data_IF_726125966446
#
_entry.id   IF_726125966446
#
_cell.length_a   1.000
_cell.length_b   1.000
_cell.length_c   1.000
_cell.angle_alpha   90.00
_cell.angle_beta   90.00
_cell.angle_gamma   90.00
#
_symmetry.space_group_name_H-M   'P 1'
#
loop_
_entity.id
_entity.type
_entity.pdbx_description
1 polymer ?
#
# COMPACT_ATOMS: atom_id res chain seq x y z
N UNK A 1 34.21 -72.60 4.00
CA UNK A 1 33.60 -71.66 4.66
C UNK A 1 33.83 -70.48 4.55
N UNK A 2 32.50 -69.70 4.30
CA UNK A 2 32.71 -68.63 4.21
C UNK A 2 33.70 -67.20 4.11
N UNK A 3 32.62 -66.93 2.60
CA UNK A 3 33.58 -65.25 2.17
C UNK A 3 32.97 -64.23 3.11
N UNK A 4 33.70 -63.58 3.32
CA UNK A 4 33.03 -61.56 3.75
C UNK A 4 32.99 -61.43 2.63
N UNK A 5 31.28 -60.92 2.80
CA UNK A 5 30.57 -60.26 2.25
C UNK A 5 30.62 -59.08 3.13
N UNK A 6 31.22 -57.36 2.39
CA UNK A 6 31.30 -56.02 3.01
C UNK A 6 29.64 -55.70 2.48
N UNK A 7 29.06 -54.72 3.21
CA UNK A 7 27.87 -54.54 3.42
C UNK A 7 27.69 -53.33 2.41
N UNK A 8 26.65 -53.76 1.29
CA UNK A 8 26.99 -52.31 0.52
C UNK A 8 26.23 -51.27 0.77
N UNK A 9 27.33 -50.05 1.20
CA UNK A 9 26.43 -48.63 1.22
C UNK A 9 25.26 -48.18 -0.29
N UNK A 10 23.86 -47.72 0.18
CA UNK A 10 23.07 -47.48 -0.51
C UNK A 10 23.14 -46.27 -0.57
N UNK A 11 24.08 -45.21 -1.68
CA UNK A 11 24.20 -44.26 -2.20
C UNK A 11 22.68 -43.46 -2.18
N UNK A 12 22.48 -42.74 -1.04
CA UNK A 12 21.36 -41.87 -1.28
C UNK A 12 22.07 -40.76 -1.81
N UNK A 13 21.49 -40.42 -3.67
CA UNK A 13 21.68 -39.07 -4.35
C UNK A 13 21.02 -38.50 -3.35
N UNK A 14 22.04 -36.79 -2.89
CA UNK A 14 21.69 -35.76 -2.08
C UNK A 14 21.72 -35.09 -3.27
N UNK A 15 20.41 -35.02 -4.08
CA UNK A 15 19.92 -33.52 -4.91
C UNK A 15 20.83 -32.24 -4.34
N UNK A 16 21.58 -32.31 -5.03
CA UNK A 16 22.66 -30.87 -4.50
C UNK A 16 21.37 -29.53 -5.18
N UNK A 17 21.18 -28.56 -4.30
CA UNK A 17 20.08 -27.26 -4.63
C UNK A 17 21.00 -27.14 -5.67
N UNK A 18 20.54 -26.86 -7.10
CA UNK A 18 21.06 -26.64 -8.19
C UNK A 18 21.20 -25.16 -8.21
N UNK A 19 22.64 -24.63 -8.27
CA UNK A 19 23.53 -23.47 -8.67
C UNK A 19 22.71 -23.25 -9.08
N UNK A 20 22.92 -21.81 -9.12
CA UNK A 20 21.95 -20.94 -10.56
C UNK A 20 22.26 -20.89 -11.55
N UNK A 21 23.84 -21.14 -12.30
CA UNK A 21 24.03 -21.62 -13.72
C UNK A 21 22.82 -22.69 -13.98
N UNK A 22 22.28 -23.58 -13.29
CA UNK A 22 21.43 -24.96 -14.40
C UNK A 22 20.26 -24.31 -14.56
N UNK A 23 20.24 -23.25 -13.50
CA UNK A 23 18.51 -23.11 -14.30
C UNK A 23 18.39 -22.20 -15.00
N UNK A 24 19.47 -21.80 -15.76
CA UNK A 24 19.70 -20.89 -17.00
C UNK A 24 19.55 -21.58 -17.99
N UNK A 25 19.72 -22.61 -18.70
CA UNK A 25 20.03 -23.15 -19.53
C UNK A 25 19.03 -23.52 -20.87
N UNK A 26 18.12 -23.81 -20.12
CA UNK A 26 16.81 -23.96 -21.17
C UNK A 26 15.87 -22.25 -21.48
N UNK A 27 15.09 -22.89 -22.76
CA UNK A 27 14.13 -21.30 -23.16
C UNK A 27 12.94 -20.63 -22.26
N UNK A 28 13.15 -19.88 -21.57
CA UNK A 28 12.64 -18.87 -20.44
C UNK A 28 11.63 -18.06 -21.73
N UNK A 29 10.53 -18.97 -22.23
CA UNK A 29 9.14 -18.46 -22.63
C UNK A 29 8.54 -17.49 -21.55
N UNK A 30 7.43 -16.90 -22.23
CA UNK A 30 6.48 -16.05 -21.89
C UNK A 30 5.72 -17.19 -20.56
N UNK A 31 5.15 -16.41 -19.55
CA UNK A 31 4.07 -17.67 -18.35
C UNK A 31 3.29 -18.41 -19.32
N UNK A 32 2.58 -17.63 -19.89
CA UNK A 32 1.70 -17.78 -20.65
C UNK A 32 1.56 -19.34 -21.34
N UNK A 33 3.10 -19.46 -22.12
CA UNK A 33 3.25 -20.82 -23.01
C UNK A 33 4.66 -21.82 -21.86
N UNK A 34 4.31 -21.41 -20.99
CA UNK A 34 5.44 -21.82 -19.91
C UNK A 34 5.12 -22.05 -18.29
N UNK A 35 3.77 -22.09 -18.43
CA UNK A 35 2.82 -22.60 -17.10
C UNK A 35 3.81 -23.32 -15.96
N UNK A 36 3.74 -23.95 -14.56
CA UNK A 36 4.25 -24.38 -13.85
C UNK A 36 3.83 -25.79 -13.90
N UNK A 37 5.36 -26.34 -14.12
CA UNK A 37 5.36 -27.80 -14.58
C UNK A 37 4.99 -28.90 -12.80
N UNK A 38 4.71 -30.28 -13.61
CA UNK A 38 4.02 -30.80 -12.30
C UNK A 38 4.98 -30.86 -11.46
N UNK A 39 6.56 -30.86 -11.93
CA UNK A 39 7.96 -31.65 -11.27
C UNK A 39 7.52 -30.06 -10.37
N UNK A 40 7.22 -28.91 -10.71
CA UNK A 40 7.80 -27.43 -9.67
C UNK A 40 6.56 -27.38 -8.83
N UNK A 41 5.31 -28.18 -9.33
CA UNK A 41 4.13 -27.97 -8.10
C UNK A 41 4.38 -28.94 -6.83
N UNK A 42 5.39 -30.15 -7.78
CA UNK A 42 5.75 -31.52 -6.33
C UNK A 42 6.64 -30.45 -5.72
N UNK A 43 7.68 -29.73 -5.86
CA UNK A 43 8.46 -29.36 -5.18
C UNK A 43 8.23 -28.12 -4.40
N UNK A 44 7.03 -27.02 -4.80
CA UNK A 44 6.09 -26.43 -4.19
C UNK A 44 6.00 -26.99 -2.84
N UNK A 45 4.95 -28.12 -2.88
CA UNK A 45 4.68 -28.65 -1.71
C UNK A 45 5.63 -28.61 -0.98
N UNK A 46 6.84 -29.12 -1.37
CA UNK A 46 8.32 -30.00 -0.41
C UNK A 46 8.88 -28.88 -0.28
N UNK A 47 8.82 -27.50 -0.78
CA UNK A 47 9.31 -26.36 -0.01
C UNK A 47 8.42 -26.10 1.02
N UNK A 48 6.92 -25.62 0.38
CA UNK A 48 6.01 -25.35 1.85
C UNK A 48 6.02 -25.68 2.91
N UNK A 49 6.31 -27.35 3.22
CA UNK A 49 6.89 -28.10 3.84
C UNK A 49 7.83 -28.05 4.75
N UNK A 50 8.51 -27.77 3.64
CA UNK A 50 10.73 -27.45 4.55
C UNK A 50 9.91 -25.92 5.30
N UNK A 51 9.26 -25.23 5.09
CA UNK A 51 9.39 -23.95 5.51
C UNK A 51 8.19 -23.84 7.03
N UNK A 52 7.83 -24.61 6.71
CA UNK A 52 6.41 -24.27 8.05
C UNK A 52 7.24 -25.34 9.26
N UNK A 53 7.97 -26.64 8.69
CA UNK A 53 8.20 -27.60 9.76
C UNK A 53 9.73 -27.40 9.90
N UNK A 54 10.22 -26.57 9.20
CA UNK A 54 11.93 -26.29 9.10
C UNK A 54 12.86 -27.85 8.87
N UNK A 55 12.06 -28.42 7.83
CA UNK A 55 12.56 -29.50 7.32
C UNK A 55 12.77 -30.77 8.25
N UNK A 56 11.75 -31.01 9.25
CA UNK A 56 12.03 -31.57 10.38
C UNK A 56 10.84 -32.95 10.01
N UNK A 57 9.61 -32.37 8.82
CA UNK A 57 8.62 -33.34 8.52
C UNK A 57 8.25 -32.90 6.61
N UNK A 58 7.98 -34.10 6.37
CA UNK A 58 7.22 -34.03 4.78
C UNK A 58 5.86 -34.48 4.81
N UNK A 59 5.41 -34.35 3.76
CA UNK A 59 3.85 -34.61 3.04
C UNK A 59 3.69 -36.04 3.15
N UNK A 60 3.14 -36.64 3.77
CA UNK A 60 2.45 -37.65 3.84
C UNK A 60 2.19 -38.44 2.29
N UNK A 61 1.50 -39.40 1.50
CA UNK A 61 1.27 -39.53 0.39
C UNK A 61 -0.17 -38.82 0.06
N UNK A 62 -1.63 -39.10 1.07
CA UNK A 62 -2.96 -38.38 1.17
C UNK A 62 -2.41 -36.92 1.27
N UNK A 63 -1.33 -36.40 2.07
CA UNK A 63 -1.13 -35.01 1.83
C UNK A 63 -0.48 -34.14 0.58
N UNK A 64 0.38 -35.03 0.11
CA UNK A 64 0.93 -34.78 -1.22
C UNK A 64 -0.42 -34.86 -2.46
N UNK A 65 -0.96 -35.96 -2.29
CA UNK A 65 -2.17 -35.69 -3.66
C UNK A 65 -3.27 -34.49 -2.89
N UNK A 66 -3.62 -34.23 -1.80
CA UNK A 66 -4.64 -33.19 -1.75
C UNK A 66 -4.06 -31.92 -2.16
N UNK A 67 -2.37 -31.41 -2.00
CA UNK A 67 -1.87 -30.69 -1.94
C UNK A 67 -1.65 -30.41 -3.67
N UNK A 68 -1.38 -31.93 -4.14
CA UNK A 68 -0.83 -31.44 -5.71
C UNK A 68 -2.58 -30.97 -6.27
N UNK A 69 -3.76 -31.22 -6.04
CA UNK A 69 -5.01 -31.16 -6.41
C UNK A 69 -5.21 -29.35 -5.99
N UNK A 70 -4.51 -28.97 -4.89
CA UNK A 70 -4.76 -27.64 -4.99
C UNK A 70 -3.73 -26.77 -5.73
N UNK A 71 -2.52 -27.30 -5.91
CA UNK A 71 -1.54 -26.65 -6.78
C UNK A 71 -1.56 -26.91 -8.33
N UNK A 72 -2.29 -27.64 -8.55
CA UNK A 72 -3.66 -27.87 -9.86
C UNK A 72 -4.09 -26.57 -10.10
N UNK A 73 -5.13 -26.64 -9.49
CA UNK A 73 -6.19 -25.41 -9.18
C UNK A 73 -5.51 -24.22 -9.35
N UNK A 74 -4.48 -23.80 -8.77
CA UNK A 74 -3.95 -22.19 -8.68
C UNK A 74 -2.81 -22.31 -9.81
N UNK A 75 -2.78 -23.27 -10.30
CA UNK A 75 -1.65 -23.56 -11.73
C UNK A 75 -2.61 -23.14 -12.70
N UNK A 76 -4.28 -23.62 -12.83
CA UNK A 76 -5.30 -23.41 -13.67
C UNK A 76 -5.61 -21.65 -13.80
N UNK A 77 -5.95 -21.15 -12.78
CA UNK A 77 -5.78 -19.78 -12.30
C UNK A 77 -4.56 -19.11 -12.96
N UNK A 78 -3.63 -19.26 -13.52
CA UNK A 78 -2.51 -18.82 -14.14
C UNK A 78 -1.55 -18.25 -12.75
N UNK A 79 -1.63 -18.93 -11.47
CA UNK A 79 -0.58 -18.48 -10.61
C UNK A 79 0.59 -19.32 -10.67
N UNK A 80 1.63 -18.07 -10.52
CA UNK A 80 3.17 -18.92 -10.48
C UNK A 80 3.22 -19.46 -9.65
N UNK A 81 4.47 -20.51 -9.84
CA UNK A 81 5.11 -21.14 -8.78
C UNK A 81 5.66 -20.22 -7.36
N UNK A 82 6.06 -19.59 -7.05
CA UNK A 82 6.10 -18.53 -5.96
C UNK A 82 4.84 -18.07 -5.15
N UNK A 83 3.74 -17.87 -5.90
CA UNK A 83 2.17 -17.78 -5.51
C UNK A 83 1.50 -19.27 -5.03
N UNK A 84 1.61 -20.29 -5.81
CA UNK A 84 1.60 -21.81 -5.52
C UNK A 84 2.20 -22.23 -4.17
N UNK A 85 3.11 -21.83 -3.67
CA UNK A 85 4.18 -22.03 -2.83
C UNK A 85 3.66 -21.35 -1.79
N UNK A 86 3.75 -19.85 -1.46
CA UNK A 86 3.18 -19.35 -0.55
C UNK A 86 1.54 -19.71 -0.04
N UNK A 87 0.39 -20.16 -1.14
CA UNK A 87 -0.76 -20.62 -0.56
C UNK A 87 -1.14 -21.93 -0.35
N UNK A 88 0.04 -22.53 -0.78
CA UNK A 88 0.51 -24.30 0.10
C UNK A 88 0.75 -24.24 1.35
N UNK A 89 1.70 -23.20 1.67
CA UNK A 89 2.30 -23.11 3.17
C UNK A 89 0.90 -22.28 4.06
N UNK A 90 0.42 -21.79 3.17
CA UNK A 90 -0.50 -20.81 4.11
C UNK A 90 -1.89 -22.16 4.25
N UNK A 91 -2.33 -22.94 3.60
CA UNK A 91 -3.31 -23.92 3.76
C UNK A 91 -2.46 -25.02 4.93
N UNK A 92 -1.25 -25.68 4.57
CA UNK A 92 -0.62 -26.21 5.36
C UNK A 92 -0.64 -25.81 7.12
N UNK A 93 -0.02 -24.17 7.35
CA UNK A 93 -0.43 -23.11 8.15
C UNK A 93 -1.67 -23.65 8.80
N UNK A 94 -2.82 -23.41 8.49
CA UNK A 94 -4.03 -22.85 8.73
C UNK A 94 -4.46 -24.69 9.21
N UNK A 95 -4.42 -25.72 8.78
CA UNK A 95 -4.59 -27.16 8.53
C UNK A 95 -3.77 -27.54 10.13
N UNK A 96 -2.91 -27.43 10.48
CA UNK A 96 -2.17 -27.32 11.34
C UNK A 96 -2.88 -26.98 12.75
N UNK A 97 -2.87 -25.81 12.83
CA UNK A 97 -3.21 -25.06 13.88
C UNK A 97 -4.90 -24.95 14.21
N UNK A 98 -5.41 -25.98 13.41
CA UNK A 98 -6.70 -26.59 13.51
C UNK A 98 -7.71 -25.08 13.24
N UNK A 99 -7.17 -23.77 12.15
CA UNK A 99 -8.22 -22.95 11.27
C UNK A 99 -8.61 -23.11 10.44
N UNK A 100 -8.17 -24.01 9.72
CA UNK A 100 -8.72 -24.06 8.40
C UNK A 100 -10.67 -24.60 8.52
N UNK A 101 -10.74 -25.40 9.29
CA UNK A 101 -12.08 -25.55 10.14
C UNK A 101 -12.24 -25.61 11.33
N UNK A 102 -12.75 -24.60 12.13
CA UNK A 102 -12.67 -24.59 13.75
C UNK A 102 -13.73 -25.30 14.07
N UNK A 103 -13.42 -26.13 15.20
CA UNK A 103 -14.53 -26.62 15.91
C UNK A 103 -14.86 -26.08 16.89
N UNK A 104 -15.37 -26.25 18.38
CA UNK A 104 -15.84 -25.95 19.10
C UNK A 104 -14.43 -25.46 19.98
N UNK A 105 -13.56 -26.57 19.88
CA UNK A 105 -12.29 -26.37 21.07
C UNK A 105 -11.63 -25.47 20.34
N UNK A 106 -11.42 -25.50 19.20
CA UNK A 106 -10.50 -24.10 18.21
C UNK A 106 -11.20 -23.20 18.69
N UNK A 107 -12.67 -22.52 18.83
CA UNK A 107 -13.46 -21.69 18.87
C UNK A 107 -12.91 -21.47 20.62
N UNK A 108 -13.03 -21.76 21.63
CA UNK A 108 -12.98 -21.45 22.53
C UNK A 108 -11.67 -20.83 23.13
N UNK A 109 -10.52 -21.67 22.70
CA UNK A 109 -9.17 -21.41 22.44
C UNK A 109 -8.61 -20.02 22.15
N UNK A 110 -9.86 -19.79 20.73
CA UNK A 110 -9.73 -18.36 20.13
C UNK A 110 -10.28 -17.13 20.75
N UNK A 111 -11.30 -17.36 21.28
CA UNK A 111 -11.96 -16.78 22.61
C UNK A 111 -10.78 -16.38 23.57
N UNK A 112 -10.27 -17.64 24.13
CA UNK A 112 -9.12 -17.13 25.57
C UNK A 112 -8.25 -16.33 24.87
N UNK A 113 -7.71 -16.64 23.61
CA UNK A 113 -6.34 -15.72 23.16
C UNK A 113 -7.05 -14.62 23.35
N UNK A 114 -8.19 -14.47 22.72
CA UNK A 114 -8.73 -12.82 22.14
C UNK A 114 -9.00 -11.65 24.09
N UNK A 115 -9.28 -12.71 24.83
CA UNK A 115 -9.49 -11.76 26.09
C UNK A 115 -7.92 -12.06 26.95
N UNK A 116 -7.14 -12.90 26.94
CA UNK A 116 -5.58 -12.59 27.44
C UNK A 116 -4.68 -11.70 26.42
N UNK A 117 -5.15 -11.48 25.43
CA UNK A 117 -4.48 -10.38 24.75
C UNK A 117 -4.91 -9.14 24.81
N UNK A 118 -6.26 -9.01 25.00
CA UNK A 118 -6.76 -7.85 25.25
C UNK A 118 -7.03 -7.36 26.63
N UNK A 119 -7.02 -8.03 27.62
CA UNK A 119 -6.80 -7.98 29.07
C UNK A 119 -5.59 -8.29 29.82
N UNK A 120 -4.55 -8.62 28.84
CA UNK A 120 -3.30 -9.43 29.61
C UNK A 120 -3.38 -10.45 30.73
N UNK A 121 -3.95 -11.39 30.16
CA UNK A 121 -4.50 -12.45 31.23
C UNK A 121 -4.94 -11.87 32.59
N UNK A 122 -5.46 -10.34 32.68
CA UNK A 122 -6.08 -10.18 34.23
C UNK A 122 -7.78 -10.05 34.45
N UNK A 123 -8.24 -10.70 33.10
CA UNK A 123 -10.22 -10.93 32.69
C UNK A 123 -9.66 -11.58 31.70
N UNK A 124 -10.31 -13.00 32.61
CA UNK A 124 -10.97 -14.56 32.49
C UNK A 124 -12.22 -14.71 31.63
N UNK A 125 -12.42 -14.90 30.47
CA UNK A 125 -14.14 -14.28 29.91
C UNK A 125 -15.12 -15.49 31.31
N UNK A 126 -15.95 -14.70 31.45
CA UNK A 126 -17.20 -15.13 31.82
C UNK A 126 -18.11 -15.87 31.28
N UNK A 127 -19.00 -16.97 32.00
CA UNK A 127 -19.56 -17.50 30.84
C UNK A 127 -20.55 -16.97 29.98
N UNK A 128 -20.96 -15.81 30.80
CA UNK A 128 -21.95 -15.08 29.74
C UNK A 128 -21.25 -14.51 28.36
N UNK A 129 -19.85 -14.43 28.71
CA UNK A 129 -19.25 -13.40 27.58
C UNK A 129 -18.94 -14.28 26.56
N UNK A 130 -18.08 -15.98 27.21
CA UNK A 130 -17.56 -17.00 26.31
C UNK A 130 -18.82 -17.29 25.20
N UNK A 131 -19.83 -17.14 26.17
CA UNK A 131 -21.24 -17.64 24.74
C UNK A 131 -22.00 -16.40 23.50
N UNK A 132 -21.49 -15.24 24.65
CA UNK A 132 -21.50 -14.11 23.55
C UNK A 132 -20.69 -14.13 22.16
N UNK A 133 -19.50 -14.17 22.75
CA UNK A 133 -18.27 -14.66 21.64
C UNK A 133 -18.12 -15.98 20.74
N UNK A 134 -18.74 -16.60 21.28
CA UNK A 134 -19.28 -18.06 20.76
C UNK A 134 -20.25 -17.99 19.62
N UNK A 135 -20.76 -17.60 19.88
CA UNK A 135 -22.38 -17.34 18.70
C UNK A 135 -21.75 -15.94 17.93
N UNK A 136 -21.13 -15.22 18.17
CA UNK A 136 -20.00 -14.65 16.94
C UNK A 136 -19.45 -15.23 16.26
N UNK A 137 -18.29 -15.84 16.86
CA UNK A 137 -17.36 -17.26 15.83
C UNK A 137 -18.49 -18.17 15.20
N UNK A 138 -19.46 -18.68 15.60
CA UNK A 138 -19.96 -19.73 14.95
C UNK A 138 -21.05 -18.65 13.60
N UNK A 139 -21.32 -17.69 13.57
CA UNK A 139 -21.67 -16.58 13.19
C UNK A 139 -20.83 -16.11 11.44
N UNK A 140 -19.51 -16.13 11.89
CA UNK A 140 -18.30 -15.94 11.01
C UNK A 140 -18.04 -17.02 10.26
N UNK A 141 -18.43 -18.42 10.98
CA UNK A 141 -17.96 -19.50 10.38
C UNK A 141 -18.98 -19.85 9.52
N UNK A 142 -20.49 -19.49 9.50
CA UNK A 142 -21.95 -19.73 8.53
C UNK A 142 -21.37 -18.61 7.74
N UNK A 143 -20.38 -17.53 7.82
CA UNK A 143 -20.47 -16.72 7.11
C UNK A 143 -18.72 -16.55 5.84
N UNK A 144 -18.41 -17.92 6.12
CA UNK A 144 -17.63 -18.85 5.44
C UNK A 144 -15.79 -18.25 5.74
N UNK A 145 -15.86 -17.75 6.90
CA UNK A 145 -14.66 -17.11 7.36
C UNK A 145 -13.61 -18.13 8.21
N UNK A 146 -12.36 -18.23 7.74
CA UNK A 146 -11.30 -18.99 8.61
C UNK A 146 -11.57 -18.74 9.97
N UNK A 147 -10.18 -19.90 10.45
CA UNK A 147 -9.91 -19.64 12.04
C UNK A 147 -8.79 -18.28 12.37
N UNK A 148 -8.18 -18.08 11.54
CA UNK A 148 -7.70 -16.72 11.47
C UNK A 148 -8.69 -15.20 11.43
N UNK A 149 -9.26 -15.07 10.33
CA UNK A 149 -10.62 -14.16 10.83
C UNK A 149 -11.55 -14.05 11.77
N UNK A 150 -11.47 -14.77 12.04
CA UNK A 150 -12.61 -15.75 13.54
C UNK A 150 -11.31 -14.98 14.60
N UNK A 151 -10.42 -15.14 14.88
CA UNK A 151 -9.30 -14.87 15.80
C UNK A 151 -9.11 -13.51 16.08
N UNK A 152 -9.18 -12.76 14.71
CA UNK A 152 -8.95 -11.26 14.88
C UNK A 152 -9.93 -10.79 15.12
N UNK A 153 -11.40 -11.11 14.31
CA UNK A 153 -12.77 -10.81 14.78
C UNK A 153 -13.08 -11.19 15.87
N UNK A 154 -13.13 -11.96 16.68
CA UNK A 154 -12.71 -11.55 18.35
C UNK A 154 -12.16 -11.08 19.22
N UNK A 155 -10.49 -10.79 18.73
CA UNK A 155 -9.89 -9.95 19.74
C UNK A 155 -10.55 -8.48 19.06
N UNK A 156 -11.11 -7.71 18.29
CA UNK A 156 -11.37 -6.72 18.24
C UNK A 156 -12.49 -6.74 18.86
N UNK A 157 -13.69 -7.86 18.68
CA UNK A 157 -14.98 -7.15 19.42
C UNK A 157 -14.64 -7.54 21.13
N UNK A 158 -13.91 -7.98 21.77
CA UNK A 158 -13.48 -8.07 22.86
C UNK A 158 -12.76 -6.83 22.99
N UNK A 159 -11.44 -6.16 22.12
CA UNK A 159 -11.39 -4.81 22.27
C UNK A 159 -12.41 -3.69 22.59
N UNK A 160 -13.49 -3.69 21.58
CA UNK A 160 -14.50 -2.89 21.65
C UNK A 160 -15.52 -2.71 22.83
N UNK A 161 -15.61 -4.00 23.38
CA UNK A 161 -16.04 -4.26 25.21
C UNK A 161 -15.41 -3.82 25.92
N UNK A 162 -13.82 -4.05 26.40
CA UNK A 162 -13.43 -3.76 26.99
C UNK A 162 -12.95 -2.13 27.32
N UNK A 163 -13.01 -1.44 26.10
CA UNK A 163 -13.19 0.26 26.03
C UNK A 163 -14.53 0.91 26.42
N UNK A 164 -15.62 -0.42 26.22
CA UNK A 164 -16.69 0.17 26.76
C UNK A 164 -17.55 0.76 25.58
N UNK A 165 -16.93 0.33 24.36
CA UNK A 165 -17.27 1.09 22.97
C UNK A 165 -18.44 0.33 22.17
N UNK A 166 -18.47 -0.88 22.85
CA UNK A 166 -20.43 -1.72 22.64
C UNK A 166 -21.25 -0.80 22.67
N UNK A 167 -21.15 0.27 23.89
CA UNK A 167 -22.47 1.15 24.37
C UNK A 167 -22.53 2.77 23.72
N UNK A 168 -23.78 2.90 23.69
CA UNK A 168 -23.83 4.64 23.29
C UNK A 168 -24.85 5.17 24.48
N UNK A 169 -24.81 4.74 25.48
CA UNK A 169 -25.65 5.09 26.73
C UNK A 169 -24.86 6.42 27.24
N UNK A 170 -25.80 7.53 27.58
CA UNK A 170 -24.96 8.79 28.22
C UNK A 170 -23.83 8.71 29.32
N UNK A 171 -23.69 7.63 30.10
CA UNK A 171 -22.57 7.38 31.08
C UNK A 171 -21.36 7.42 30.18
N UNK A 172 -21.38 6.72 29.48
CA UNK A 172 -20.28 6.03 28.28
C UNK A 172 -19.78 7.62 26.95
N UNK A 173 -21.15 8.42 27.08
CA UNK A 173 -21.06 9.42 25.89
C UNK A 173 -19.94 10.40 26.71
N UNK A 174 -20.35 10.56 28.12
CA UNK A 174 -19.43 11.88 29.50
C UNK A 174 -17.86 11.13 29.42
N UNK A 175 -17.95 10.07 29.24
CA UNK A 175 -16.39 9.38 29.45
C UNK A 175 -16.18 9.61 28.29
N UNK A 176 -16.17 9.41 26.84
CA UNK A 176 -15.94 10.15 25.63
C UNK A 176 -15.39 11.53 25.66
N UNK A 177 -16.26 12.23 26.02
CA UNK A 177 -16.27 14.08 26.29
C UNK A 177 -15.03 14.21 27.04
N UNK A 178 -14.79 13.62 28.05
CA UNK A 178 -13.70 13.59 29.49
C UNK A 178 -12.70 12.88 28.95
N UNK A 179 -12.22 11.87 27.81
CA UNK A 179 -11.19 11.59 27.63
C UNK A 179 -10.90 12.55 26.07
N UNK A 180 -12.02 13.29 25.36
CA UNK A 180 -11.34 13.87 24.31
C UNK A 180 -10.98 15.44 24.84
N UNK A 181 -11.13 15.68 26.05
CA UNK A 181 -10.53 17.14 26.15
C UNK A 181 -9.37 16.51 26.96
N UNK A 182 -8.94 15.72 27.94
CA UNK A 182 -7.71 15.21 28.56
C UNK A 182 -6.82 15.09 27.47
N UNK A 183 -7.17 13.80 25.95
CA UNK A 183 -6.14 13.71 25.29
C UNK A 183 -5.66 15.21 24.70
N UNK A 184 -6.50 15.75 24.47
CA UNK A 184 -6.30 17.47 23.78
C UNK A 184 -5.75 18.16 24.50
N UNK A 185 -5.60 18.67 25.71
CA UNK A 185 -5.28 19.41 26.45
C UNK A 185 -4.39 18.88 27.72
N UNK A 186 -4.02 17.64 27.15
CA UNK A 186 -3.33 17.19 28.65
C UNK A 186 -3.98 16.98 29.80
N UNK A 187 -5.38 17.06 29.90
CA UNK A 187 -5.23 17.14 31.61
C UNK A 187 -5.90 18.47 32.17
N UNK A 188 -5.28 19.25 31.10
CA UNK A 188 -4.88 20.82 31.97
C UNK A 188 -6.21 22.08 31.61
N UNK A 189 -7.40 21.41 30.70
CA UNK A 189 -8.35 21.94 30.67
C UNK A 189 -9.40 20.90 30.94
N UNK A 190 -9.97 20.65 31.87
CA UNK A 190 -11.23 19.50 31.94
C UNK A 190 -12.12 20.63 31.17
N UNK A 191 -13.48 20.19 30.72
CA UNK A 191 -14.37 20.67 29.60
C UNK A 191 -15.45 21.79 31.25
N UNK A 192 -15.94 22.88 30.29
CA UNK A 192 -16.45 23.73 31.19
C UNK A 192 -18.00 22.65 31.13
N UNK A 193 -18.82 23.55 32.16
CA UNK A 193 -20.25 22.34 32.04
C UNK A 193 -20.86 23.14 30.21
N UNK A 194 -20.58 24.45 29.63
CA UNK A 194 -21.16 24.49 28.56
C UNK A 194 -20.61 23.73 27.14
N UNK A 195 -19.57 23.59 27.62
CA UNK A 195 -18.21 22.28 26.81
C UNK A 195 -19.08 21.10 26.67
N UNK A 196 -19.32 20.57 27.84
CA UNK A 196 -19.77 19.53 28.39
C UNK A 196 -21.08 18.99 27.55
N UNK A 197 -22.05 20.30 27.67
CA UNK A 197 -23.52 20.32 27.03
C UNK A 197 -23.32 20.42 25.36
N UNK A 198 -22.60 21.33 25.06
CA UNK A 198 -22.40 20.90 23.38
C UNK A 198 -21.90 19.84 23.00
N UNK A 199 -21.01 19.34 23.50
CA UNK A 199 -20.10 17.74 23.15
C UNK A 199 -21.21 16.73 23.32
N UNK A 200 -22.01 16.78 24.27
CA UNK A 200 -23.30 15.82 24.96
C UNK A 200 -24.34 16.39 23.29
N UNK A 201 -24.66 17.20 23.19
CA UNK A 201 -25.66 17.48 21.88
C UNK A 201 -25.29 16.86 20.81
N UNK A 202 -23.76 16.74 20.39
CA UNK A 202 -23.10 16.24 19.48
C UNK A 202 -22.80 14.77 19.25
N UNK A 203 -23.04 14.43 20.44
CA UNK A 203 -22.53 13.27 20.32
C UNK A 203 -23.85 12.27 20.39
N UNK A 204 -24.68 12.87 20.97
CA UNK A 204 -26.34 12.50 21.09
C UNK A 204 -26.60 12.15 19.52
N UNK A 205 -26.21 13.02 18.90
CA UNK A 205 -26.76 13.28 16.99
C UNK A 205 -26.23 12.31 16.33
N UNK A 206 -24.90 12.04 16.92
CA UNK A 206 -23.97 10.62 15.79
C UNK A 206 -24.43 9.34 16.27
N UNK A 207 -25.29 9.57 17.55
CA UNK A 207 -25.81 8.15 18.18
C UNK A 207 -27.51 8.11 17.52
N UNK A 208 -27.63 9.52 16.83
CA UNK A 208 -29.04 9.55 16.56
C UNK A 208 -28.95 9.19 14.52
N UNK A 209 -27.82 9.18 14.23
CA UNK A 209 -27.17 8.96 12.93
C UNK A 209 -26.77 7.37 12.72
N UNK A 210 -26.60 6.36 13.87
CA UNK A 210 -26.19 5.20 14.12
C UNK A 210 -24.93 5.23 13.91
N UNK A 211 -24.37 5.79 14.73
CA UNK A 211 -22.80 6.05 14.82
C UNK A 211 -22.06 4.81 15.79
N UNK A 212 -21.13 4.31 15.89
CA UNK A 212 -20.47 2.88 16.98
C UNK A 212 -20.40 4.06 17.65
N UNK A 213 -20.06 3.93 19.27
CA UNK A 213 -19.20 4.65 20.28
C UNK A 213 -17.72 5.05 19.67
N UNK A 214 -17.09 3.70 18.82
CA UNK A 214 -15.67 3.78 18.46
C UNK A 214 -15.35 5.65 17.63
N UNK A 215 -16.39 5.74 16.64
CA UNK A 215 -16.57 6.69 15.62
C UNK A 215 -16.76 8.00 16.51
N UNK A 216 -17.95 8.12 17.39
CA UNK A 216 -17.91 9.12 18.34
C UNK A 216 -17.10 9.03 19.28
N UNK A 217 -16.33 8.05 19.77
CA UNK A 217 -15.20 8.95 20.51
C UNK A 217 -13.37 9.48 19.54
N UNK A 218 -13.53 9.42 18.48
CA UNK A 218 -12.63 9.57 17.10
C UNK A 218 -13.49 11.64 17.18
N UNK A 219 -14.78 11.25 16.65
CA UNK A 219 -15.21 12.60 16.56
C UNK A 219 -14.90 13.55 17.35
N UNK A 220 -15.64 12.99 18.66
CA UNK A 220 -15.13 14.10 19.44
C UNK A 220 -13.91 14.68 19.77
N UNK A 221 -13.01 13.72 19.57
CA UNK A 221 -11.55 14.24 19.79
C UNK A 221 -11.23 15.16 18.39
N UNK A 222 -11.63 14.53 17.72
CA UNK A 222 -11.44 16.03 16.39
C UNK A 222 -11.91 16.93 16.51
N UNK A 223 -13.54 17.32 17.12
CA UNK A 223 -14.09 18.52 17.53
C UNK A 223 -13.22 18.82 18.40
N UNK A 224 -12.95 18.30 19.62
CA UNK A 224 -12.15 18.99 20.73
C UNK A 224 -10.69 19.86 19.87
N UNK A 225 -10.01 18.85 19.19
CA UNK A 225 -8.84 19.54 18.54
C UNK A 225 -9.22 20.46 17.83
N UNK A 226 -10.26 20.65 16.71
CA UNK A 226 -10.14 22.04 15.75
C UNK A 226 -10.44 23.11 16.98
N UNK A 227 -11.29 22.91 17.85
CA UNK A 227 -11.74 23.82 18.92
C UNK A 227 -10.61 24.46 19.46
N UNK A 228 -9.61 23.83 19.96
CA UNK A 228 -8.30 23.88 20.81
C UNK A 228 -7.19 25.18 19.68
N UNK A 229 -7.63 24.47 18.32
CA UNK A 229 -6.68 25.16 17.27
C UNK A 229 -6.94 26.83 16.73
N UNK A 230 -8.53 26.70 17.47
CA UNK A 230 -9.77 27.98 16.83
C UNK A 230 -9.79 28.21 15.56
N UNK A 231 -9.91 26.36 14.89
CA UNK A 231 -10.13 26.27 13.22
C UNK A 231 -11.98 26.06 13.53
N UNK A 232 -12.69 25.86 14.41
CA UNK A 232 -13.89 25.65 14.48
C UNK A 232 -14.69 26.82 13.57
N UNK A 233 -14.20 28.14 13.46
CA UNK A 233 -14.82 29.45 13.32
C UNK A 233 -14.26 29.95 11.67
N UNK A 234 -14.68 30.60 11.10
CA UNK A 234 -14.31 30.95 9.91
C UNK A 234 -13.91 32.71 9.67
N UNK A 235 -14.29 33.84 10.94
CA UNK A 235 -14.13 34.74 11.20
C UNK A 235 -12.75 35.76 10.11
N UNK A 236 -12.79 36.55 10.17
CA UNK A 236 -11.91 37.91 9.67
C UNK A 236 -10.55 37.77 10.32
N UNK A 237 -10.41 37.32 12.24
CA UNK A 237 -9.80 37.03 12.80
C UNK A 237 -8.76 36.01 12.22
N UNK A 238 -9.69 35.11 12.42
CA UNK A 238 -9.11 33.50 12.52
C UNK A 238 -8.52 33.16 10.67
N UNK A 239 -9.22 33.82 9.92
CA UNK A 239 -8.61 33.94 8.42
C UNK A 239 -7.29 34.80 8.83
N UNK A 240 -6.43 36.23 9.37
CA UNK A 240 -5.62 36.48 9.24
C UNK A 240 -4.69 36.08 9.98
N UNK A 241 -5.06 35.43 11.13
CA UNK A 241 -3.86 34.53 11.99
C UNK A 241 -3.79 33.36 10.62
N UNK A 242 -4.27 32.34 10.36
CA UNK A 242 -4.24 31.73 9.23
C UNK A 242 -2.93 31.98 7.75
N UNK A 243 -3.64 33.13 7.61
CA UNK A 243 -2.59 33.92 6.88
C UNK A 243 -1.44 34.49 7.20
N UNK A 244 -1.24 34.66 8.35
CA UNK A 244 0.43 34.85 8.97
C UNK A 244 0.89 33.92 9.29
N UNK A 245 0.46 32.84 10.01
CA UNK A 245 0.64 31.07 9.85
C UNK A 245 1.40 30.75 8.88
N UNK A 246 0.79 31.37 7.14
CA UNK A 246 0.87 30.80 6.26
C UNK A 246 2.47 31.18 5.75
N UNK A 247 2.62 32.39 5.88
CA UNK A 247 3.72 33.15 5.51
C UNK A 247 4.71 32.51 6.31
N UNK A 248 4.36 32.51 8.05
CA UNK A 248 5.76 32.16 8.45
C UNK A 248 5.91 30.68 8.06
N UNK A 249 5.09 30.07 8.12
CA UNK A 249 5.96 28.54 7.13
C UNK A 249 6.94 28.62 6.31
N UNK A 250 6.19 29.27 5.22
CA UNK A 250 7.00 28.91 3.84
C UNK A 250 8.06 29.85 3.80
N UNK A 251 8.45 31.01 4.97
CA UNK A 251 9.22 31.90 4.57
C UNK A 251 10.30 31.88 6.01
N UNK A 252 9.75 30.32 6.95
CA UNK A 252 10.53 30.57 8.16
C UNK A 252 10.48 32.23 8.99
N UNK A 253 9.44 32.52 8.82
CA UNK A 253 9.66 34.15 9.40
C UNK A 253 10.65 35.10 8.84
N UNK A 254 10.77 35.08 7.92
CA UNK A 254 11.58 35.89 7.01
C UNK A 254 11.36 37.24 6.20
N UNK A 255 9.67 37.04 5.76
CA UNK A 255 8.82 37.15 4.87
C UNK A 255 7.43 37.38 5.43
N UNK A 256 7.18 38.64 6.50
CA UNK A 256 5.84 38.68 6.99
C UNK A 256 4.96 39.42 5.63
N UNK A 257 3.90 38.86 5.48
CA UNK A 257 2.53 39.09 4.13
C UNK A 257 2.69 41.07 4.41
N UNK A 258 3.47 41.58 3.09
CA UNK A 258 3.02 42.65 2.88
C UNK A 258 1.66 42.85 2.74
N UNK A 259 0.98 44.11 2.35
CA UNK A 259 -0.09 44.69 2.58
C UNK A 259 -0.97 44.19 1.13
N UNK A 260 -0.41 43.66 0.33
CA UNK A 260 -1.38 43.85 -1.23
C UNK A 260 -0.89 41.93 -1.21
N UNK A 261 -0.35 41.45 -0.54
CA UNK A 261 -0.47 39.99 -0.39
C UNK A 261 -1.48 39.70 0.95
N UNK A 262 -1.58 40.08 1.86
CA UNK A 262 -2.39 39.81 2.86
C UNK A 262 -3.60 40.17 2.69
N UNK A 263 -4.34 41.51 1.58
CA UNK A 263 -5.01 41.92 0.77
C UNK A 263 -5.89 40.22 -0.25
N UNK A 264 -4.80 39.99 -0.86
CA UNK A 264 -4.93 39.18 -1.63
C UNK A 264 -5.39 37.64 -1.23
N UNK A 265 -4.64 37.16 -0.09
CA UNK A 265 -4.85 35.38 0.57
C UNK A 265 -6.15 36.12 1.79
N UNK A 266 -6.70 37.08 2.24
CA UNK A 266 -7.73 37.40 2.59
C UNK A 266 -8.84 36.99 1.63
N UNK A 267 -8.80 37.87 0.43
CA UNK A 267 -9.81 37.28 -0.62
C UNK A 267 -10.38 35.67 -1.05
N UNK A 268 -8.78 35.76 -1.15
CA UNK A 268 -8.94 33.89 -1.30
C UNK A 268 -9.40 33.30 -0.21
N UNK A 269 -9.26 33.51 1.10
CA UNK A 269 -9.66 33.11 2.16
C UNK A 269 -11.38 33.44 2.46
N UNK A 270 -11.80 34.00 2.19
CA UNK A 270 -12.90 34.49 1.94
C UNK A 270 -13.48 33.61 0.81
N UNK A 271 -13.36 33.62 -0.41
CA UNK A 271 -13.48 33.26 -1.30
C UNK A 271 -13.74 31.35 -1.04
N UNK A 272 -12.97 30.97 -0.23
CA UNK A 272 -12.85 29.25 0.24
C UNK A 272 -13.94 29.23 1.64
N UNK A 273 -14.25 30.13 2.49
CA UNK A 273 -15.75 30.26 3.37
C UNK A 273 -17.03 30.32 2.76
N UNK A 274 -16.74 31.33 1.12
CA UNK A 274 -18.21 31.27 0.36
C UNK A 274 -18.38 29.78 -0.13
N UNK A 275 -17.45 29.35 -0.77
CA UNK A 275 -17.31 27.66 -1.24
C UNK A 275 -17.33 26.62 0.29
N UNK A 276 -17.92 27.09 1.17
CA UNK A 276 -18.33 26.47 2.07
C UNK A 276 -16.69 25.48 2.80
N UNK A 277 -16.04 25.82 3.01
CA UNK A 277 -14.61 24.91 3.54
C UNK A 277 -14.71 25.75 4.69
N UNK A 278 -13.87 24.69 5.66
CA UNK A 278 -13.62 24.86 7.22
C UNK A 278 -12.16 25.38 7.50
N UNK A 279 -12.38 26.00 8.95
CA UNK A 279 -10.93 27.10 8.85
C UNK A 279 -9.50 25.78 8.93
N UNK A 280 -9.57 24.76 8.72
CA UNK A 280 -8.16 23.55 8.57
C UNK A 280 -8.32 23.48 6.95
N UNK A 281 -9.26 23.10 6.70
CA UNK A 281 -9.24 23.26 5.08
C UNK A 281 -8.34 24.53 4.46
N UNK A 282 -8.78 25.65 5.11
CA UNK A 282 -8.36 27.36 4.76
C UNK A 282 -7.01 27.56 4.70
N UNK A 283 -6.26 26.53 6.00
CA UNK A 283 -5.20 26.93 6.60
C UNK A 283 -4.32 26.15 5.95
N UNK A 284 -5.05 25.07 5.09
CA UNK A 284 -3.85 24.18 4.51
C UNK A 284 -3.70 24.33 2.80
N UNK A 285 -5.16 24.96 2.31
CA UNK A 285 -5.15 26.33 1.15
C UNK A 285 -4.11 27.40 1.28
N UNK A 286 -4.35 27.62 2.04
CA UNK A 286 -3.55 29.11 2.25
C UNK A 286 -2.12 28.83 1.87
N UNK A 287 -1.80 28.23 3.19
CA UNK A 287 -0.38 27.78 3.08
C UNK A 287 0.06 27.05 1.78
N UNK A 288 -0.72 25.98 0.75
CA UNK A 288 -0.28 25.87 -0.29
C UNK A 288 -0.02 27.18 -1.15
N UNK A 289 -1.20 28.31 -1.08
CA UNK A 289 -1.14 29.54 -1.90
C UNK A 289 0.20 29.72 -2.01
N UNK A 290 0.49 30.28 -0.75
CA UNK A 290 1.73 31.13 -0.91
C UNK A 290 3.58 30.02 -0.72
N UNK A 291 2.91 28.52 -0.67
CA UNK A 291 4.21 27.67 -0.95
C UNK A 291 4.36 27.70 -2.86
N UNK A 292 3.01 27.92 -3.69
CA UNK A 292 3.06 27.63 -4.74
C UNK A 292 3.72 29.16 -5.75
N UNK A 293 3.14 30.68 -4.34
CA UNK A 293 4.16 31.91 -5.14
C UNK A 293 5.47 31.92 -4.63
N UNK A 294 5.59 31.75 -3.41
CA UNK A 294 7.13 31.49 -3.47
C UNK A 294 8.15 30.24 -4.27
N UNK A 295 7.49 29.45 -5.09
CA UNK A 295 8.19 28.70 -5.71
C UNK A 295 7.68 29.57 -7.54
N UNK A 296 6.90 30.33 -7.42
CA UNK A 296 6.99 31.20 -8.70
C UNK A 296 6.21 30.25 -9.91
N UNK A 297 5.58 29.11 -9.16
CA UNK A 297 4.41 28.26 -9.64
C UNK A 297 3.14 28.91 -9.46
N UNK A 298 2.72 30.16 -9.48
CA UNK A 298 1.11 30.59 -9.23
C UNK A 298 0.94 31.18 -10.77
N UNK A 299 1.88 31.41 -12.00
CA UNK A 299 1.83 31.48 -13.25
C UNK A 299 2.18 29.97 -14.58
N UNK A 300 1.96 30.30 -15.65
CA UNK A 300 2.67 29.76 -16.54
C UNK A 300 2.85 30.29 -17.49
N UNK A 301 3.40 31.53 -17.52
CA UNK A 301 4.26 31.98 -18.40
C UNK A 301 5.07 31.66 -19.30
N UNK A 302 5.66 32.22 -20.44
CA UNK A 302 6.50 31.66 -21.30
C UNK A 302 8.15 31.68 -20.33
N UNK A 303 7.97 32.71 -19.57
CA UNK A 303 9.32 32.72 -18.68
C UNK A 303 9.33 31.87 -17.70
N UNK A 304 8.43 31.48 -17.47
CA UNK A 304 7.95 30.51 -16.14
C UNK A 304 8.47 29.07 -16.95
N UNK A 305 7.55 28.91 -17.93
CA UNK A 305 7.58 27.33 -18.23
C UNK A 305 9.46 27.07 -19.16
N UNK A 306 10.00 28.18 -19.82
CA UNK A 306 11.56 28.06 -19.94
C UNK A 306 12.47 27.82 -18.65
N UNK A 307 12.22 28.91 -17.36
CA UNK A 307 12.74 28.52 -15.66
C UNK A 307 12.57 26.54 -15.40
N UNK A 308 10.82 26.21 -15.52
CA UNK A 308 10.96 24.81 -15.63
C UNK A 308 11.30 23.74 -16.30
N UNK A 309 12.01 24.11 -17.58
CA UNK A 309 12.23 23.20 -18.78
C UNK A 309 13.71 23.02 -18.79
N UNK A 310 14.99 24.49 -17.98
CA UNK A 310 16.16 24.37 -17.58
C UNK A 310 16.13 23.82 -16.25
N UNK A 311 15.17 23.48 -15.09
CA UNK A 311 15.16 23.08 -14.26
C UNK A 311 14.93 21.63 -14.06
N UNK A 312 14.09 20.82 -15.03
CA UNK A 312 14.56 19.86 -15.44
C UNK A 312 15.13 19.35 -16.17
N UNK A 313 15.80 19.68 -17.25
CA UNK A 313 17.10 19.27 -17.43
C UNK A 313 18.34 19.22 -16.42
N UNK A 314 18.32 19.98 -15.53
CA UNK A 314 19.56 20.45 -14.71
C UNK A 314 19.46 19.63 -13.68
N UNK A 315 17.70 18.85 -13.21
CA UNK A 315 17.53 17.78 -12.10
C UNK A 315 17.93 16.44 -12.90
N UNK A 316 17.39 16.24 -13.70
CA UNK A 316 18.20 14.83 -14.44
C UNK A 316 19.32 14.48 -14.70
N UNK A 317 20.15 15.83 -15.67
CA UNK A 317 21.33 15.33 -15.78
C UNK A 317 22.70 15.65 -15.02
N UNK A 318 22.02 16.38 -13.83
CA UNK A 318 22.52 16.81 -12.60
C UNK A 318 23.27 17.79 -13.08
N UNK A 319 23.11 19.17 -13.95
CA UNK A 319 23.48 20.31 -14.94
C UNK A 319 24.20 19.40 -16.01
N UNK A 320 24.59 18.51 -16.55
CA UNK A 320 26.05 18.76 -17.26
C UNK A 320 24.98 18.25 -18.46
N UNK A 321 23.78 18.22 -18.99
CA UNK A 321 23.39 18.85 -19.80
C UNK A 321 22.18 19.61 -20.43
N UNK A 322 22.73 20.98 -20.65
CA UNK A 322 21.72 22.07 -20.81
C UNK A 322 21.04 21.54 -22.08
N UNK A 323 19.10 21.82 -22.06
CA UNK A 323 18.82 21.79 -22.76
C UNK A 323 19.23 22.72 -24.30
N UNK A 324 19.34 21.28 -25.73
CA UNK A 324 19.68 22.23 -26.69
C UNK A 324 18.90 22.89 -27.27
N UNK A 325 18.38 23.84 -28.19
CA UNK A 325 17.58 24.51 -29.17
C UNK A 325 16.49 23.48 -29.17
N UNK A 326 16.54 22.31 -29.77
CA UNK A 326 15.71 21.61 -30.44
C UNK A 326 14.40 20.86 -29.39
N UNK A 327 15.31 20.44 -28.68
CA UNK A 327 14.99 19.85 -26.58
C UNK A 327 14.51 20.86 -26.33
N UNK A 328 14.76 22.04 -26.25
CA UNK A 328 13.99 23.20 -25.37
C UNK A 328 12.65 23.85 -26.56
N UNK A 329 12.78 23.41 -27.25
CA UNK A 329 11.50 24.08 -28.25
C UNK A 329 10.72 22.44 -28.25
N UNK A 330 11.05 21.23 -28.08
CA UNK A 330 10.28 20.19 -27.87
C UNK A 330 9.50 20.21 -26.52
N UNK A 331 10.21 20.53 -25.53
CA UNK A 331 9.96 20.54 -24.38
C UNK A 331 9.06 21.84 -23.89
N UNK A 332 9.00 22.72 -24.87
CA UNK A 332 8.21 24.20 -24.71
C UNK A 332 6.95 23.92 -25.41
N UNK A 333 6.46 23.02 -26.44
CA UNK A 333 5.32 22.65 -27.05
C UNK A 333 4.79 21.80 -26.03
N UNK A 334 5.65 20.77 -25.35
CA UNK A 334 4.49 19.89 -24.43
C UNK A 334 4.24 20.92 -23.35
N UNK A 335 4.94 21.82 -22.96
CA UNK A 335 4.67 22.71 -21.41
C UNK A 335 3.29 23.86 -22.05
N UNK A 336 3.82 24.08 -23.21
CA UNK A 336 2.21 24.52 -23.94
C UNK A 336 1.10 23.68 -23.90
N UNK A 337 1.35 22.47 -24.50
CA UNK A 337 0.09 21.37 -24.59
C UNK A 337 -0.44 21.45 -22.79
N UNK A 338 0.48 21.22 -22.20
CA UNK A 338 -0.17 20.67 -20.49
C UNK A 338 -0.78 22.16 -19.75
N UNK A 339 -0.65 23.52 -20.73
CA UNK A 339 -0.99 25.01 -20.20
C UNK A 339 -2.62 24.50 -20.79
N UNK A 340 -2.71 24.33 -22.75
CA UNK A 340 -3.75 24.16 -22.97
C UNK A 340 -5.10 23.34 -22.32
N UNK A 341 -4.51 22.40 -21.84
CA UNK A 341 -5.42 20.76 -20.94
C UNK A 341 -5.06 21.51 -19.60
N UNK A 342 -5.07 23.15 -19.17
CA UNK A 342 -5.57 23.75 -17.96
C UNK A 342 -4.62 23.01 -16.88
N UNK A 343 -3.17 22.42 -16.56
CA UNK A 343 -2.27 21.74 -15.80
C UNK A 343 -1.95 23.10 -15.19
N UNK A 344 -1.77 23.08 -13.83
CA UNK A 344 -1.16 23.94 -13.24
C UNK A 344 0.60 23.74 -13.40
N UNK A 345 1.52 25.04 -12.69
CA UNK A 345 3.20 25.14 -13.04
C UNK A 345 3.62 23.87 -12.18
N UNK A 346 2.96 23.42 -11.24
CA UNK A 346 3.66 22.63 -10.65
C UNK A 346 3.30 21.40 -11.36
N UNK A 347 2.01 20.74 -11.85
CA UNK A 347 2.20 19.86 -12.48
C UNK A 347 2.75 19.76 -14.37
N UNK A 348 3.24 21.01 -14.33
CA UNK A 348 3.91 21.41 -15.59
C UNK A 348 4.93 21.14 -15.41
N UNK A 349 6.05 21.59 -13.98
CA UNK A 349 7.17 21.34 -13.53
C UNK A 349 7.78 19.59 -13.61
N UNK A 350 6.69 18.88 -12.73
CA UNK A 350 6.75 17.32 -12.54
C UNK A 350 7.11 16.77 -13.96
N UNK A 351 5.44 17.41 -14.51
CA UNK A 351 5.41 16.12 -15.84
C UNK A 351 6.82 16.63 -16.81
N UNK A 352 7.73 17.78 -16.58
CA UNK A 352 8.76 18.05 -17.63
C UNK A 352 9.71 17.08 -17.06
N UNK A 353 9.61 17.46 -15.79
CA UNK A 353 10.94 16.25 -15.21
C UNK A 353 10.87 15.17 -15.99
N UNK A 354 9.59 14.54 -15.59
CA UNK A 354 9.34 12.80 -15.73
C UNK A 354 9.78 12.92 -17.35
N UNK A 355 9.49 13.92 -18.16
CA UNK A 355 9.41 13.24 -20.14
C UNK A 355 10.70 13.45 -19.71
N UNK A 356 11.58 14.60 -19.29
CA UNK A 356 13.31 14.55 -19.71
C UNK A 356 13.88 13.35 -19.41
N UNK A 357 13.04 12.64 -17.85
CA UNK A 357 13.95 11.47 -17.43
C UNK A 357 13.57 10.28 -18.64
N UNK A 358 12.08 10.02 -18.87
CA UNK A 358 11.78 9.09 -19.50
C UNK A 358 12.79 8.92 -20.93
N UNK A 359 12.91 10.55 -21.92
CA UNK A 359 13.45 10.06 -23.38
C UNK A 359 15.61 10.26 -22.70
N UNK A 360 15.63 10.37 -21.47
CA UNK A 360 17.43 10.08 -20.96
C UNK A 360 17.78 8.90 -21.09
N UNK A 361 16.69 8.25 -20.63
CA UNK A 361 16.49 6.17 -20.71
C UNK A 361 16.20 5.70 -21.72
N UNK A 362 15.92 6.67 -22.71
CA UNK A 362 15.44 5.96 -24.55
C UNK A 362 13.84 5.05 -23.84
N UNK A 363 13.33 5.84 -23.46
CA UNK A 363 11.68 5.01 -22.92
C UNK A 363 10.56 5.75 -23.91
N UNK A 364 10.83 7.16 -23.86
CA UNK A 364 9.64 7.31 -24.96
C UNK A 364 9.18 7.25 -25.71
N UNK A 365 9.24 5.78 -26.43
CA UNK A 365 8.57 5.25 -27.37
C UNK A 365 8.74 3.69 -27.57
N UNK A 366 7.92 2.84 -27.87
CA UNK A 366 7.78 1.20 -27.99
C UNK A 366 8.12 1.04 -29.45
N UNK A 367 8.66 0.95 -30.08
CA UNK A 367 9.03 0.58 -31.32
C UNK A 367 10.10 -0.89 -31.14
N UNK A 368 10.21 -1.27 -32.00
CA UNK A 368 10.95 -2.63 -31.99
C UNK A 368 12.31 -2.46 -31.62
N UNK A 369 13.10 -1.39 -32.02
CA UNK A 369 14.67 -1.18 -30.90
C UNK A 369 14.16 -1.06 -29.71
N UNK A 370 13.76 -0.30 -29.18
CA UNK A 370 12.94 0.04 -28.17
C UNK A 370 13.04 -1.53 -26.83
N UNK A 371 11.62 -2.13 -27.52
CA UNK A 371 11.41 -3.51 -26.88
C UNK A 371 12.23 -4.08 -26.97
N UNK A 372 13.01 -4.63 -27.97
CA UNK A 372 14.04 -5.64 -27.86
C UNK A 372 15.18 -5.04 -27.23
N UNK A 373 16.22 -4.07 -26.58
CA UNK A 373 16.75 -3.38 -25.85
C UNK A 373 16.10 -3.56 -24.32
N UNK A 374 14.48 -3.32 -23.98
CA UNK A 374 13.58 -3.47 -23.00
C UNK A 374 13.96 -5.10 -22.64
N UNK A 375 14.00 -6.46 -23.71
CA UNK A 375 14.18 -7.74 -23.26
C UNK A 375 15.70 -7.57 -22.94
N UNK A 376 16.36 -7.56 -23.80
CA UNK A 376 17.92 -7.80 -23.33
C UNK A 376 18.49 -7.58 -22.57
N UNK A 377 17.89 -6.02 -21.48
CA UNK A 377 17.82 -5.53 -20.60
C UNK A 377 17.58 -6.29 -19.02
N UNK A 378 15.92 -6.70 -19.75
CA UNK A 378 15.37 -7.96 -18.22
C UNK A 378 16.32 -9.25 -18.65
N UNK A 379 16.68 -9.74 -19.53
CA UNK A 379 17.59 -10.66 -19.36
C UNK A 379 18.99 -10.65 -18.73
N UNK A 380 19.76 -9.52 -18.96
CA UNK A 380 20.85 -9.46 -17.82
C UNK A 380 20.87 -8.78 -16.62
N UNK A 381 19.36 -7.89 -16.36
CA UNK A 381 19.40 -8.16 -14.91
C UNK A 381 18.43 -9.71 -14.54
N UNK A 382 17.91 -10.29 -14.97
CA UNK A 382 17.08 -11.90 -13.94
C UNK A 382 18.03 -12.60 -14.41
N UNK A 383 19.02 -12.57 -15.05
CA UNK A 383 19.83 -14.07 -15.17
C UNK A 383 21.32 -13.23 -14.80
N UNK A 384 21.43 -11.76 -14.34
CA UNK A 384 22.84 -11.53 -13.82
C UNK A 384 23.78 -11.52 -15.06
N UNK A 385 23.52 -11.57 -16.75
CA UNK A 385 24.29 -11.69 -17.72
C UNK A 385 24.43 -13.27 -17.90
N UNK A 386 24.32 -14.37 -17.72
CA UNK A 386 24.54 -15.38 -17.57
C UNK A 386 23.80 -16.10 -19.13
N UNK A 387 23.60 -15.62 -20.14
CA UNK A 387 23.28 -15.41 -21.33
C UNK A 387 22.26 -14.36 -22.05
N UNK A 388 22.33 -14.03 -23.20
CA UNK A 388 21.53 -13.14 -23.86
C UNK A 388 20.06 -14.26 -24.19
N UNK A 389 19.15 -13.85 -24.52
CA UNK A 389 17.88 -14.47 -25.09
C UNK A 389 18.24 -15.06 -26.38
N UNK A 390 17.64 -16.46 -26.88
CA UNK A 390 17.66 -17.29 -28.16
C UNK A 390 16.60 -16.35 -28.96
N UNK A 391 17.13 -16.63 -30.08
CA UNK A 391 15.73 -16.10 -31.34
C UNK A 391 14.60 -16.43 -30.90
N UNK A 392 14.11 -17.34 -30.89
CA UNK A 392 12.43 -18.13 -30.48
C UNK A 392 11.98 -17.00 -29.01
N UNK A 393 12.97 -16.99 -27.71
CA UNK A 393 12.74 -16.30 -26.75
C UNK A 393 12.47 -14.77 -27.07
N UNK A 394 13.49 -14.61 -27.98
CA UNK A 394 13.49 -12.89 -28.27
C UNK A 394 11.95 -12.69 -29.51
N UNK A 395 11.75 -13.35 -29.93
CA UNK A 395 10.44 -13.46 -30.84
C UNK A 395 9.17 -13.67 -30.12
N UNK A 396 8.90 -14.29 -29.02
CA UNK A 396 7.74 -14.56 -28.03
C UNK A 396 8.01 -13.33 -27.20
N UNK A 397 8.44 -12.75 -26.34
CA UNK A 397 8.82 -11.89 -25.68
C UNK A 397 8.54 -10.81 -26.45
N UNK A 398 8.86 -10.32 -27.64
CA UNK A 398 8.56 -9.22 -28.40
C UNK A 398 7.36 -9.04 -28.80
N UNK A 399 6.49 -10.49 -28.95
CA UNK A 399 4.87 -10.43 -29.45
C UNK A 399 4.28 -9.34 -27.67
N UNK A 400 4.78 -10.26 -26.57
CA UNK A 400 4.21 -9.52 -25.49
C UNK A 400 4.38 -8.25 -25.16
N UNK A 401 5.68 -7.83 -24.99
CA UNK A 401 5.39 -6.62 -25.32
C UNK A 401 5.32 -5.59 -26.56
N UNK A 402 4.99 -5.97 -27.65
CA UNK A 402 4.02 -5.32 -28.74
C UNK A 402 2.65 -5.40 -28.25
N UNK A 403 2.26 -6.10 -27.73
CA UNK A 403 0.82 -6.25 -26.72
C UNK A 403 0.58 -5.49 -25.82
N UNK A 404 1.60 -5.41 -24.89
CA UNK A 404 1.66 -4.48 -23.83
C UNK A 404 1.62 -2.85 -24.59
N UNK A 405 2.12 -2.65 -25.41
CA UNK A 405 2.07 -1.28 -26.19
C UNK A 405 1.09 -1.04 -27.15
N UNK A 406 0.73 -1.99 -27.76
CA UNK A 406 -0.54 -1.96 -27.87
C UNK A 406 -1.92 -1.88 -27.02
N UNK A 407 -1.84 -2.33 -25.99
CA UNK A 407 -2.55 -2.16 -25.13
C UNK A 407 -2.40 -0.88 -24.45
N UNK A 408 -1.33 0.34 -25.01
CA UNK A 408 -1.51 1.50 -24.47
C UNK A 408 0.01 1.64 -23.21
N UNK A 409 0.48 0.33 -22.77
CA UNK A 409 1.18 0.35 -21.96
C UNK A 409 2.61 1.01 -22.03
N UNK A 410 3.27 2.11 -21.51
CA UNK A 410 4.08 3.15 -21.50
C UNK A 410 5.76 1.90 -21.64
N UNK A 411 6.88 2.11 -22.20
CA UNK A 411 8.05 1.56 -22.70
C UNK A 411 8.60 1.14 -20.99
N UNK A 412 8.56 2.39 -19.75
CA UNK A 412 8.95 2.23 -18.44
C UNK A 412 8.00 0.61 -17.73
N UNK A 413 6.74 0.69 -18.27
CA UNK A 413 5.91 -0.20 -17.25
C UNK A 413 6.00 -1.56 -17.77
N UNK A 414 6.56 -1.26 -19.92
CA UNK A 414 6.83 -3.21 -20.25
C UNK A 414 8.36 -3.38 -19.96
N UNK A 415 9.39 -2.42 -19.39
CA UNK A 415 10.82 -2.88 -18.98
C UNK A 415 10.55 -3.63 -17.68
N UNK A 416 9.68 -2.96 -16.59
CA UNK A 416 9.06 -3.77 -15.60
C UNK A 416 8.82 -4.66 -15.98
N UNK A 417 7.69 -5.04 -16.57
CA UNK A 417 7.02 -6.11 -16.55
C UNK A 417 7.69 -6.95 -17.27
N UNK A 418 8.15 -6.84 -18.34
CA UNK A 418 9.02 -8.11 -19.12
C UNK A 418 10.29 -8.54 -17.87
N UNK A 419 11.05 -7.73 -16.79
CA UNK A 419 11.67 -8.37 -16.06
C UNK A 419 11.18 -9.02 -14.63
N UNK A 420 9.67 -8.88 -14.69
CA UNK A 420 9.11 -9.79 -13.57
C UNK A 420 8.60 -10.62 -14.15
N UNK A 421 8.23 -10.84 -15.55
CA UNK A 421 7.35 -12.04 -15.98
C UNK A 421 8.58 -13.00 -16.57
N UNK A 422 9.68 -12.43 -16.39
CA UNK A 422 11.02 -13.68 -17.09
C UNK A 422 11.51 -14.01 -15.20
N UNK A 423 11.08 -13.44 -14.24
CA UNK A 423 11.37 -13.67 -12.95
C UNK A 423 10.47 -15.30 -12.90
N UNK A 424 9.49 -14.49 -13.33
CA UNK A 424 7.97 -16.09 -13.05
C UNK A 424 8.47 -17.10 -14.19
N UNK A 425 8.61 -17.01 -15.06
CA UNK A 425 9.18 -17.59 -16.26
C UNK A 425 10.46 -18.35 -15.86
N UNK A 426 11.12 -18.15 -14.84
CA UNK A 426 12.16 -18.64 -14.63
C UNK A 426 11.92 -19.20 -13.32
N UNK A 427 11.45 -19.22 -12.35
CA UNK A 427 10.61 -19.60 -10.82
C UNK A 427 9.29 -21.12 -11.51
N UNK A 428 8.81 -20.64 -12.70
CA UNK A 428 8.37 -22.08 -13.08
C UNK A 428 8.60 -23.15 -13.54
N UNK A 429 10.43 -23.22 -13.68
CA UNK A 429 10.47 -24.39 -13.98
C UNK A 429 11.35 -25.37 -12.78
#
# INVERSE_FOLDING_TARGET
MVAVQTPRVLMTNFVQPASPKNLAAGELLPPSMNPVTDERLARCIDEAYRDMYQGKQFPTGQQRTELMNVARELRAQGRNAEDIRYALRDKIRLKTEGLDKPNDATLNRLIDEAFQRVYKGKHPPSASERNEMMDAARKMIADGKNGEFIKYGLIDKVRIKSEGLDKTDDATLNRLINEAFQRIYEGKHPPSAAERNEMMQEARKMVADGQSAETIKYGLIDKVRVKSQGLDKTDDATLNRLINEAFQRIYAGKHPPSASERNEMMQEARKMVADGKNAEFIKYGLIDKVRIKSEGLDKTDDATLNRLINEAFQRVYEGKHPPSAAERNEMMQEARKMVADSQSAETIKYGLIDKVRIKSQGLDKTDDPTLNRLIDEAYRRVLEGARPPSSRERTEWLKVARQMAADGQKAETIKYALADQLRIALDNR
#
